data_IF_513301246730
#
_entry.id   IF_513301246730
#
_cell.length_a   1.000
_cell.length_b   1.000
_cell.length_c   1.000
_cell.angle_alpha   90.00
_cell.angle_beta   90.00
_cell.angle_gamma   90.00
#
_symmetry.space_group_name_H-M   'P 1'
#
loop_
_entity.id
_entity.type
_entity.pdbx_description
1 polymer ?
#
# COMPACT_ATOMS: atom_id res chain seq x y z
N UNK A 1 104.72 -33.49 3.38
CA UNK A 1 103.99 -32.96 2.31
C UNK A 1 103.13 -33.71 1.44
N UNK A 2 103.04 -34.19 0.83
CA UNK A 2 102.10 -35.38 0.02
C UNK A 2 100.57 -35.23 0.70
N UNK A 3 100.33 -36.03 1.82
CA UNK A 3 99.12 -35.97 2.45
C UNK A 3 98.70 -34.16 2.92
N UNK A 4 99.07 -33.22 2.83
CA UNK A 4 98.63 -31.63 2.90
C UNK A 4 98.19 -31.24 1.49
N UNK A 5 99.35 -31.81 0.44
CA UNK A 5 98.13 -31.65 -0.70
C UNK A 5 97.03 -32.37 -1.41
N UNK A 6 97.13 -33.75 -0.96
CA UNK A 6 95.65 -34.50 -0.87
C UNK A 6 94.86 -33.78 -0.15
N UNK A 7 94.85 -33.06 0.96
CA UNK A 7 93.52 -32.80 2.04
C UNK A 7 93.66 -31.15 1.11
N UNK A 8 94.03 -30.72 0.66
CA UNK A 8 93.76 -29.33 -0.28
C UNK A 8 93.62 -29.68 -1.32
N UNK A 9 93.65 -30.66 -2.23
CA UNK A 9 93.16 -31.14 -3.53
C UNK A 9 91.66 -31.40 -3.59
N UNK A 10 91.06 -32.11 -1.89
CA UNK A 10 90.04 -32.84 -1.56
C UNK A 10 89.31 -31.66 -1.07
N UNK A 11 89.68 -30.29 -0.49
CA UNK A 11 89.00 -29.82 -0.18
C UNK A 11 88.78 -28.52 -1.30
N UNK A 12 89.06 -28.19 -2.17
CA UNK A 12 89.07 -27.37 -3.48
C UNK A 12 88.29 -28.11 -4.44
N UNK A 13 88.21 -29.53 -4.02
CA UNK A 13 86.99 -30.54 -4.99
C UNK A 13 85.89 -30.27 -4.54
N UNK A 14 85.37 -29.76 -3.36
CA UNK A 14 84.39 -29.96 -2.45
C UNK A 14 83.83 -28.45 -2.24
N UNK A 15 84.93 -27.72 -2.55
CA UNK A 15 84.37 -26.25 -2.90
C UNK A 15 83.60 -25.79 -4.48
N UNK A 16 84.13 -26.86 -5.19
CA UNK A 16 83.85 -26.73 -6.34
C UNK A 16 82.90 -27.77 -6.48
N UNK A 17 82.58 -28.36 -6.03
CA UNK A 17 80.89 -28.98 -6.03
C UNK A 17 79.72 -28.06 -5.56
N UNK A 18 80.34 -27.73 -4.25
CA UNK A 18 79.36 -27.15 -3.79
C UNK A 18 79.31 -25.55 -4.65
N UNK A 19 79.64 -24.75 -4.85
CA UNK A 19 79.77 -23.82 -5.89
C UNK A 19 79.16 -24.28 -7.29
N UNK A 20 79.36 -25.68 -7.87
CA UNK A 20 78.89 -26.28 -8.82
C UNK A 20 77.00 -26.51 -8.81
N UNK A 21 76.69 -26.52 -7.65
CA UNK A 21 75.64 -26.88 -6.76
C UNK A 21 74.70 -25.35 -6.54
N UNK A 22 74.95 -24.76 -5.74
CA UNK A 22 74.68 -23.30 -5.78
C UNK A 22 74.52 -22.71 -7.03
N UNK A 23 75.26 -23.09 -7.63
CA UNK A 23 75.04 -22.61 -9.12
C UNK A 23 73.84 -23.20 -9.71
N UNK A 24 73.72 -24.27 -9.59
CA UNK A 24 72.69 -25.39 -10.36
C UNK A 24 71.18 -24.51 -9.78
N UNK A 25 71.56 -24.04 -8.06
CA UNK A 25 70.06 -23.54 -7.45
C UNK A 25 69.73 -22.43 -8.39
N UNK A 26 70.65 -21.28 -8.19
CA UNK A 26 70.34 -20.29 -8.82
C UNK A 26 69.89 -20.02 -10.28
N UNK A 27 70.18 -21.00 -11.13
CA UNK A 27 69.27 -21.10 -11.94
C UNK A 27 67.68 -21.44 -12.21
N UNK A 28 67.85 -22.62 -11.62
CA UNK A 28 66.73 -23.36 -11.17
C UNK A 28 65.60 -22.27 -10.84
N UNK A 29 65.97 -21.25 -9.90
CA UNK A 29 65.14 -20.13 -9.43
C UNK A 29 65.27 -19.34 -10.31
N UNK A 30 66.10 -18.53 -11.20
CA UNK A 30 66.43 -17.36 -12.37
C UNK A 30 65.10 -18.04 -13.75
N UNK A 31 64.83 -19.41 -13.79
CA UNK A 31 64.35 -19.62 -14.77
C UNK A 31 62.57 -19.60 -14.18
N UNK A 32 62.45 -20.40 -12.84
CA UNK A 32 61.18 -19.77 -11.64
C UNK A 32 60.60 -18.70 -12.06
N UNK A 33 61.09 -18.27 -11.37
CA UNK A 33 61.50 -16.30 -11.17
C UNK A 33 61.04 -15.72 -13.01
N UNK A 34 61.65 -16.15 -13.63
CA UNK A 34 61.36 -15.57 -15.11
C UNK A 34 60.29 -16.18 -15.50
N UNK A 35 59.21 -18.02 -15.45
CA UNK A 35 58.06 -18.31 -15.81
C UNK A 35 57.21 -17.25 -14.92
N UNK A 36 57.36 -17.22 -13.66
CA UNK A 36 56.66 -16.01 -12.71
C UNK A 36 56.08 -14.81 -13.30
N UNK A 37 57.01 -14.27 -13.42
CA UNK A 37 57.37 -13.04 -14.13
C UNK A 37 56.61 -13.03 -16.06
N UNK A 38 56.71 -13.83 -16.42
CA UNK A 38 55.54 -14.33 -18.17
C UNK A 38 54.04 -14.39 -17.60
N UNK A 39 53.84 -15.10 -16.40
CA UNK A 39 52.59 -15.58 -15.72
C UNK A 39 52.15 -14.14 -15.03
N UNK A 40 52.94 -13.13 -14.88
CA UNK A 40 52.20 -12.01 -14.01
C UNK A 40 51.72 -11.09 -14.89
N UNK A 41 53.01 -10.74 -16.55
CA UNK A 41 52.75 -9.98 -17.66
C UNK A 41 51.60 -10.50 -18.38
N UNK A 42 51.21 -11.80 -18.49
CA UNK A 42 49.66 -11.87 -19.21
C UNK A 42 48.63 -11.74 -18.25
N UNK A 43 48.84 -11.70 -17.04
CA UNK A 43 47.65 -11.31 -16.03
C UNK A 43 47.56 -9.72 -16.12
N UNK A 44 48.53 -9.03 -16.31
CA UNK A 44 48.40 -7.46 -16.09
C UNK A 44 47.56 -7.25 -17.82
N UNK A 45 48.15 -7.87 -18.60
CA UNK A 45 47.81 -7.62 -20.08
C UNK A 45 46.23 -8.02 -20.14
N UNK A 46 45.63 -9.12 -19.58
CA UNK A 46 44.20 -9.37 -19.82
C UNK A 46 43.35 -8.47 -19.14
N UNK A 47 44.02 -7.89 -17.85
CA UNK A 47 43.14 -6.96 -16.44
C UNK A 47 43.36 -5.02 -18.03
N UNK A 48 44.37 -5.01 -18.41
CA UNK A 48 44.46 -3.94 -19.27
C UNK A 48 43.14 -4.13 -20.63
N UNK A 49 43.22 -5.38 -20.91
CA UNK A 49 42.05 -5.34 -22.16
C UNK A 49 40.65 -5.33 -21.25
N UNK A 50 40.06 -5.59 -20.19
CA UNK A 50 38.99 -5.95 -19.52
C UNK A 50 39.15 -4.50 -18.95
N UNK A 51 40.00 -3.79 -18.46
CA UNK A 51 39.79 -2.21 -18.05
C UNK A 51 39.54 -0.97 -19.08
N UNK A 52 39.99 -1.44 -20.60
CA UNK A 52 39.94 -1.36 -21.82
C UNK A 52 38.15 -1.03 -22.27
N UNK A 53 37.63 -2.29 -22.29
CA UNK A 53 36.16 -2.55 -22.58
C UNK A 53 35.21 -2.11 -21.31
N UNK A 54 35.71 -1.87 -19.89
CA UNK A 54 34.48 -1.21 -19.55
C UNK A 54 34.64 0.19 -19.68
N UNK A 55 35.91 0.95 -19.78
CA UNK A 55 36.22 2.58 -20.13
C UNK A 55 34.78 2.59 -20.98
N UNK A 56 34.73 1.87 -22.32
CA UNK A 56 34.02 2.04 -24.02
C UNK A 56 32.64 1.36 -23.08
N UNK A 57 32.28 1.07 -22.31
CA UNK A 57 31.14 0.77 -21.99
C UNK A 57 30.37 1.62 -21.04
N UNK A 58 31.42 2.17 -20.23
CA UNK A 58 30.84 3.49 -19.71
C UNK A 58 31.06 5.05 -20.13
N UNK A 59 31.77 5.25 -21.18
CA UNK A 59 31.45 5.89 -21.86
C UNK A 59 30.24 6.09 -22.91
N UNK A 60 29.78 4.86 -23.44
CA UNK A 60 28.61 4.41 -24.22
C UNK A 60 27.40 4.68 -23.36
N UNK A 61 27.57 4.23 -21.93
CA UNK A 61 25.86 4.55 -20.87
C UNK A 61 26.46 6.16 -20.60
N UNK A 62 27.41 6.81 -20.39
CA UNK A 62 27.38 7.82 -20.19
C UNK A 62 26.38 9.10 -21.37
N UNK A 63 27.01 8.85 -22.84
CA UNK A 63 26.17 9.54 -23.86
C UNK A 63 24.70 9.20 -24.15
N UNK A 64 24.44 7.86 -24.11
CA UNK A 64 23.05 7.29 -23.49
C UNK A 64 22.15 8.58 -22.29
N UNK A 65 22.85 8.47 -22.03
CA UNK A 65 22.50 9.43 -20.40
C UNK A 65 22.38 10.66 -20.66
N UNK A 66 23.05 11.17 -21.47
CA UNK A 66 23.47 12.61 -22.06
C UNK A 66 22.20 13.12 -23.43
N UNK A 67 21.79 12.11 -23.83
CA UNK A 67 21.03 12.13 -24.49
C UNK A 67 19.41 11.83 -23.89
N UNK A 68 19.22 11.26 -23.10
CA UNK A 68 18.00 11.27 -22.53
C UNK A 68 18.18 12.39 -21.27
N UNK A 69 18.81 12.91 -20.55
CA UNK A 69 18.31 14.12 -19.82
C UNK A 69 18.05 15.18 -20.76
N UNK A 70 18.61 15.71 -22.01
CA UNK A 70 18.47 16.50 -22.90
C UNK A 70 16.81 16.24 -23.81
N UNK A 71 16.48 15.43 -23.83
CA UNK A 71 15.48 15.15 -24.16
C UNK A 71 14.20 14.98 -22.92
N UNK A 72 14.43 14.78 -21.64
CA UNK A 72 13.76 15.54 -20.47
C UNK A 72 13.32 17.04 -20.46
N UNK A 73 14.55 17.65 -20.40
CA UNK A 73 14.94 19.41 -20.64
C UNK A 73 13.94 19.96 -21.55
N UNK A 74 14.21 19.13 -22.87
CA UNK A 74 13.11 19.89 -23.84
C UNK A 74 11.66 19.20 -23.53
N UNK A 75 11.34 18.33 -22.81
CA UNK A 75 10.01 17.69 -22.61
C UNK A 75 9.43 18.91 -21.64
N UNK A 76 10.44 18.94 -20.32
CA UNK A 76 10.06 20.16 -19.41
C UNK A 76 9.98 21.53 -19.23
N UNK A 77 10.77 21.94 -20.51
CA UNK A 77 10.48 23.59 -21.67
C UNK A 77 9.22 22.76 -22.28
N UNK A 78 8.63 21.86 -23.07
CA UNK A 78 6.96 22.02 -23.56
C UNK A 78 6.44 22.27 -22.71
N UNK A 79 6.14 21.10 -21.34
CA UNK A 79 5.17 21.57 -20.55
C UNK A 79 5.23 22.72 -19.79
N UNK A 80 5.73 23.28 -19.45
CA UNK A 80 6.32 24.47 -18.86
C UNK A 80 5.32 25.58 -19.68
N UNK A 81 5.81 25.98 -21.15
CA UNK A 81 5.15 26.77 -21.87
C UNK A 81 3.65 25.90 -21.76
N UNK A 82 3.18 25.27 -21.91
CA UNK A 82 1.91 24.96 -22.00
C UNK A 82 1.12 25.35 -20.18
N UNK A 83 2.00 25.06 -19.17
CA UNK A 83 1.11 25.56 -17.92
C UNK A 83 1.46 26.93 -18.08
N UNK A 84 2.54 27.74 -18.42
CA UNK A 84 2.29 29.39 -18.95
C UNK A 84 1.13 29.69 -19.41
N UNK A 85 0.44 29.09 -20.59
CA UNK A 85 -0.66 29.42 -21.86
C UNK A 85 -1.38 29.34 -21.08
N UNK A 86 -1.88 28.05 -20.19
CA UNK A 86 -3.12 27.81 -18.98
C UNK A 86 -3.44 28.78 -18.61
N UNK A 87 -2.45 29.47 -17.62
CA UNK A 87 -2.08 29.92 -16.35
C UNK A 87 -2.44 31.75 -17.14
N UNK A 88 -2.50 32.21 -18.41
CA UNK A 88 -2.84 33.81 -18.67
C UNK A 88 -4.51 32.69 -19.02
N UNK A 89 -4.88 31.54 -20.19
CA UNK A 89 -6.03 31.46 -19.75
C UNK A 89 -7.22 31.34 -18.88
N UNK A 90 -6.78 30.90 -17.80
CA UNK A 90 -7.41 30.81 -16.31
C UNK A 90 -7.41 32.69 -16.05
N UNK A 91 -6.57 33.11 -16.39
CA UNK A 91 -6.58 34.80 -16.08
C UNK A 91 -7.45 35.35 -16.59
N UNK A 92 -7.81 34.98 -17.91
CA UNK A 92 -8.33 35.31 -19.18
C UNK A 92 -10.17 35.33 -18.42
N UNK A 93 -10.61 34.31 -18.41
CA UNK A 93 -11.69 33.58 -17.44
C UNK A 93 -12.19 33.99 -15.89
N UNK A 94 -10.92 34.77 -15.31
CA UNK A 94 -11.07 35.13 -14.24
C UNK A 94 -10.99 36.87 -14.10
N UNK A 95 -11.10 37.58 -15.23
CA UNK A 95 -11.23 38.58 -15.46
C UNK A 95 -12.89 38.49 -16.04
N UNK A 96 -13.37 37.77 -17.10
CA UNK A 96 -14.18 37.23 -17.33
C UNK A 96 -15.91 37.13 -16.28
N UNK A 97 -15.42 36.23 -15.33
CA UNK A 97 -16.34 35.91 -14.33
C UNK A 97 -16.42 37.30 -12.96
N UNK A 98 -15.19 37.97 -13.03
CA UNK A 98 -15.62 39.29 -12.27
C UNK A 98 -16.42 40.11 -13.11
N UNK A 99 -16.06 40.46 -14.28
CA UNK A 99 -17.50 41.00 -15.10
C UNK A 99 -18.31 40.70 -15.15
N UNK A 100 -19.15 39.55 -15.18
CA UNK A 100 -20.33 38.91 -14.80
C UNK A 100 -20.81 39.40 -13.68
N UNK A 101 -19.76 39.00 -12.82
CA UNK A 101 -20.33 39.65 -11.17
C UNK A 101 -20.71 41.36 -10.73
N UNK A 102 -19.79 41.90 -11.34
CA UNK A 102 -20.51 43.30 -11.83
C UNK A 102 -21.64 43.53 -12.52
N UNK A 103 -21.83 42.52 -13.44
CA UNK A 103 -23.40 42.71 -14.45
C UNK A 103 -24.40 42.60 -14.02
N UNK A 104 -23.75 41.61 -12.61
CA UNK A 104 -24.93 41.27 -11.75
C UNK A 104 -25.23 42.16 -11.09
N UNK A 105 -24.59 42.59 -10.14
CA UNK A 105 -24.77 43.98 -9.47
C UNK A 105 -25.43 44.78 -9.70
N UNK A 106 -25.61 45.30 -11.06
CA UNK A 106 -26.29 46.10 -11.76
C UNK A 106 -28.14 46.38 -12.29
N UNK A 107 -28.29 44.67 -11.95
CA UNK A 107 -29.64 44.49 -11.93
C UNK A 107 -30.17 44.32 -10.52
N UNK A 108 -30.92 45.53 -10.20
CA UNK A 108 -32.02 45.38 -8.92
C UNK A 108 -32.79 44.59 -9.05
N UNK A 109 -32.61 43.05 -8.06
CA UNK A 109 -33.86 42.28 -7.92
C UNK A 109 -33.94 42.45 -6.77
N UNK A 110 -35.38 42.74 -6.52
CA UNK A 110 -36.07 42.84 -5.42
C UNK A 110 -35.92 41.58 -4.42
N UNK A 111 -35.87 42.22 -2.80
CA UNK A 111 -36.19 41.45 -2.13
C UNK A 111 -35.63 39.93 -1.44
N UNK A 112 -34.74 39.91 -1.17
CA UNK A 112 -34.53 38.77 0.40
C UNK A 112 -33.05 39.13 1.02
N UNK A 113 -33.33 39.68 2.21
CA UNK A 113 -32.03 39.22 2.81
C UNK A 113 -32.02 38.07 3.62
N UNK A 114 -30.73 37.62 2.65
CA UNK A 114 -30.56 36.02 3.23
C UNK A 114 -29.91 35.87 3.77
N UNK A 115 -29.99 35.34 4.87
CA UNK A 115 -28.44 35.02 6.21
C UNK A 115 -27.57 34.51 5.35
N UNK A 116 -26.41 34.62 6.22
CA UNK A 116 -24.68 33.92 5.13
C UNK A 116 -25.12 32.70 6.13
N UNK A 117 -25.79 31.44 5.27
CA UNK A 117 -25.96 30.51 5.39
C UNK A 117 -26.05 29.95 4.05
N UNK A 118 -24.72 30.11 3.54
CA UNK A 118 -24.30 29.01 2.54
C UNK A 118 -23.89 28.02 2.25
N UNK A 119 -25.04 26.95 3.02
CA UNK A 119 -24.30 25.65 3.67
C UNK A 119 -23.57 24.98 1.90
N UNK A 120 -22.03 25.30 2.42
CA UNK A 120 -20.84 24.27 1.62
C UNK A 120 -21.20 22.94 2.64
N UNK A 121 -21.67 21.90 3.72
CA UNK A 121 -21.82 21.22 4.02
C UNK A 121 -21.81 20.03 3.31
N UNK A 122 -20.54 19.28 2.97
CA UNK A 122 -21.17 17.86 2.29
C UNK A 122 -21.71 17.27 3.48
N UNK A 123 -22.88 16.49 2.63
CA UNK A 123 -23.79 15.86 2.64
C UNK A 123 -23.34 14.30 3.11
N UNK A 124 -24.23 13.85 4.64
CA UNK A 124 -23.77 12.26 4.77
C UNK A 124 -24.01 11.44 3.79
N UNK A 125 -24.53 11.57 2.52
CA UNK A 125 -24.47 10.47 1.92
C UNK A 125 -23.35 10.96 0.60
N UNK A 126 -23.27 12.31 0.53
CA UNK A 126 -21.64 12.45 -0.17
C UNK A 126 -20.80 11.80 0.58
N UNK A 127 -20.91 12.21 1.88
CA UNK A 127 -19.54 11.48 3.11
C UNK A 127 -19.72 10.18 3.00
N UNK A 128 -20.63 9.17 2.75
CA UNK A 128 -21.10 7.57 2.16
C UNK A 128 -20.13 7.37 0.81
N UNK A 129 -20.55 7.79 0.33
CA UNK A 129 -19.85 7.46 -1.10
C UNK A 129 -18.85 7.83 -1.56
N UNK A 130 -17.81 8.94 -0.81
CA UNK A 130 -16.58 9.02 -1.31
C UNK A 130 -15.78 8.44 -0.87
N UNK A 131 -16.12 8.14 1.10
CA UNK A 131 -15.58 6.70 1.70
C UNK A 131 -15.83 5.75 1.12
N UNK A 132 -16.61 5.05 0.80
CA UNK A 132 -17.06 3.83 -0.11
C UNK A 132 -15.95 3.97 -1.72
N UNK A 133 -16.07 5.29 -2.17
CA UNK A 133 -14.96 4.86 -3.39
C UNK A 133 -13.72 4.74 -3.36
N UNK A 134 -13.15 5.60 -1.99
CA UNK A 134 -11.29 5.61 -1.61
C UNK A 134 -11.61 4.03 -0.89
N UNK A 135 -12.40 3.17 -0.13
CA UNK A 135 -12.31 2.29 0.22
C UNK A 135 -12.37 0.95 -1.07
N UNK A 136 -13.32 1.05 -1.82
CA UNK A 136 -12.90 0.45 -3.23
C UNK A 136 -11.47 0.38 -3.62
N UNK A 137 -11.09 1.69 -3.85
CA UNK A 137 -9.33 1.77 -4.57
C UNK A 137 -8.42 1.28 -3.75
N UNK A 138 -8.64 1.38 -2.35
CA UNK A 138 -7.41 0.68 -1.55
C UNK A 138 -7.91 -1.06 -2.13
N UNK A 139 -9.21 -1.81 -1.86
CA UNK A 139 -9.24 -3.33 -2.06
C UNK A 139 -8.66 -3.60 -3.34
N UNK A 140 -9.15 -3.00 -4.84
CA UNK A 140 -8.21 -2.53 -6.03
C UNK A 140 -7.05 -2.69 -5.97
N UNK A 141 -6.36 -1.88 -4.99
CA UNK A 141 -5.47 -1.65 -5.17
C UNK A 141 -4.16 -3.12 -4.49
N UNK A 142 -4.71 -2.84 -3.19
CA UNK A 142 -4.50 -4.29 -2.61
C UNK A 142 -4.77 -5.60 -3.31
N UNK A 143 -5.50 -5.99 -4.17
CA UNK A 143 -5.99 -7.20 -5.16
C UNK A 143 -5.16 -7.04 -6.39
N UNK A 144 -4.16 -6.17 -6.49
CA UNK A 144 -2.99 -6.04 -7.36
C UNK A 144 -1.48 -5.93 -7.08
N UNK A 145 -1.80 -5.56 -5.78
CA UNK A 145 -0.58 -5.33 -4.95
C UNK A 145 0.29 -6.34 -3.86
N UNK A 146 -0.77 -7.36 -4.01
CA UNK A 146 -0.12 -8.44 -2.85
C UNK A 146 0.89 -9.26 -3.20
N UNK A 147 1.51 -9.46 -1.89
CA UNK A 147 2.81 -10.82 -1.86
C UNK A 147 1.82 -12.30 -2.32
N UNK A 148 1.86 -12.71 -3.07
CA UNK A 148 1.39 -14.56 -3.65
C UNK A 148 2.01 -15.39 -2.41
N UNK A 149 2.64 -15.06 -1.33
CA UNK A 149 2.85 -16.14 -0.32
C UNK A 149 3.44 -15.71 0.82
N UNK A 150 2.81 -15.29 2.05
CA UNK A 150 3.23 -14.68 2.91
C UNK A 150 4.67 -15.41 3.89
N UNK A 151 5.35 -14.58 4.29
CA UNK A 151 6.37 -15.29 5.15
C UNK A 151 6.32 -15.75 6.45
N UNK A 152 7.13 -15.09 7.67
CA UNK A 152 6.78 -15.27 8.70
C UNK A 152 5.30 -15.46 9.65
N UNK A 153 4.29 -16.23 9.31
CA UNK A 153 2.94 -16.07 9.47
C UNK A 153 3.11 -15.26 11.18
N UNK A 154 3.77 -16.04 12.41
CA UNK A 154 3.54 -15.34 13.76
C UNK A 154 3.83 -13.62 13.78
N UNK A 155 5.13 -13.38 12.88
CA UNK A 155 5.45 -12.02 13.19
C UNK A 155 4.02 -11.43 12.64
N UNK A 156 3.80 -11.44 10.96
CA UNK A 156 2.83 -11.09 10.41
C UNK A 156 1.35 -11.22 11.41
N UNK A 157 1.15 -12.02 12.07
CA UNK A 157 0.14 -12.10 12.82
C UNK A 157 0.05 -10.90 14.30
N UNK A 158 1.41 -10.74 14.73
CA UNK A 158 1.93 -10.06 15.94
C UNK A 158 1.64 -8.51 15.16
N UNK A 159 1.87 -8.15 13.87
CA UNK A 159 1.81 -6.86 13.78
C UNK A 159 0.13 -6.54 13.33
N UNK A 160 -0.75 -7.58 12.64
CA UNK A 160 -1.81 -7.05 12.65
C UNK A 160 -2.76 -7.23 13.65
N UNK A 161 -2.26 -8.00 15.00
CA UNK A 161 -2.84 -7.78 16.06
C UNK A 161 -2.47 -6.36 17.08
N UNK A 162 -1.05 -5.99 16.93
CA UNK A 162 -0.64 -4.39 17.22
C UNK A 162 -1.49 -3.10 16.20
N UNK A 163 -1.80 -3.39 15.14
CA UNK A 163 -2.63 -2.80 14.49
C UNK A 163 -4.01 -2.45 14.64
N UNK A 164 -4.94 -3.72 15.15
CA UNK A 164 -6.50 -3.94 15.83
C UNK A 164 -6.89 -4.42 15.01
N UNK A 165 -6.41 -5.28 13.45
CA UNK A 165 -6.55 -5.49 12.24
C UNK A 165 -7.32 -7.35 12.79
N UNK A 166 -6.76 -7.74 13.20
CA UNK A 166 -6.30 -9.19 13.44
C UNK A 166 -7.11 -9.67 15.37
N UNK A 167 -7.80 -10.47 15.37
CA UNK A 167 -8.30 -10.80 16.88
C UNK A 167 -6.97 -11.55 17.44
N UNK A 168 -6.73 -11.01 18.72
CA UNK A 168 -5.37 -11.99 19.85
C UNK A 168 -6.35 -13.42 19.92
N UNK A 169 -5.37 -14.66 19.68
CA UNK A 169 -5.68 -15.57 19.95
C UNK A 169 -6.51 -16.53 20.57
N UNK A 170 -6.43 -15.73 21.99
CA UNK A 170 -7.04 -16.23 23.43
C UNK A 170 -8.74 -15.81 23.28
N UNK A 171 -8.41 -14.60 22.78
CA UNK A 171 -10.06 -13.98 21.93
C UNK A 171 -10.96 -14.77 22.15
N UNK A 172 -10.77 -15.12 20.75
CA UNK A 172 -11.40 -16.24 20.08
C UNK A 172 -11.13 -17.87 19.90
N UNK A 173 -12.28 -19.01 19.83
CA UNK A 173 -12.19 -20.03 19.92
C UNK A 173 -11.58 -20.66 18.38
N UNK A 174 -10.60 -21.34 18.43
CA UNK A 174 -10.03 -21.81 17.40
C UNK A 174 -10.42 -22.31 16.08
N UNK A 175 -11.55 -22.83 15.96
CA UNK A 175 -12.72 -22.81 14.93
C UNK A 175 -12.86 -21.65 14.19
N UNK A 176 -12.73 -20.31 15.08
CA UNK A 176 -13.72 -19.19 14.40
C UNK A 176 -12.25 -18.28 13.99
N UNK A 177 -10.63 -18.91 14.32
CA UNK A 177 -10.04 -18.07 13.54
C UNK A 177 -9.87 -17.74 12.37
N UNK A 178 -9.20 -16.37 12.05
CA UNK A 178 -8.71 -16.64 10.15
C UNK A 178 -7.62 -17.56 10.07
N UNK A 179 -8.22 -17.86 8.55
CA UNK A 179 -7.09 -18.86 7.83
C UNK A 179 -6.18 -18.52 7.19
N UNK A 180 -5.31 -18.52 7.55
CA UNK A 180 -3.82 -18.08 6.66
C UNK A 180 -3.52 -18.78 5.53
N UNK A 181 -4.05 -20.25 5.68
CA UNK A 181 -3.50 -21.38 4.62
C UNK A 181 -4.34 -20.83 3.62
N UNK A 182 -4.96 -19.75 3.12
CA UNK A 182 -5.79 -19.92 1.89
C UNK A 182 -5.09 -18.85 0.47
N UNK A 183 -5.37 -19.08 -0.66
CA UNK A 183 -4.38 -18.60 -1.60
C UNK A 183 -4.67 -16.96 -1.75
N UNK A 184 -5.78 -16.44 -1.49
CA UNK A 184 -6.44 -15.16 -0.91
C UNK A 184 -6.40 -14.47 0.61
N UNK A 185 -4.97 -14.74 0.85
CA UNK A 185 -4.92 -14.29 2.44
C UNK A 185 -4.12 -12.18 1.86
N UNK A 186 -3.40 -12.33 1.48
CA UNK A 186 -2.56 -11.54 1.43
C UNK A 186 -3.24 -10.32 0.73
N UNK A 187 -4.20 -10.40 -0.32
CA UNK A 187 -4.61 -9.65 -0.60
C UNK A 187 -5.89 -9.24 0.53
N UNK A 188 -6.40 -9.85 0.74
CA UNK A 188 -7.27 -9.23 1.98
C UNK A 188 -6.61 -8.65 3.48
N UNK A 189 -5.32 -9.23 3.79
CA UNK A 189 -4.38 -8.56 4.95
C UNK A 189 -4.01 -6.91 4.11
N UNK A 190 -3.59 -7.39 3.28
CA UNK A 190 -3.27 -6.14 2.29
C UNK A 190 -4.17 -4.69 2.34
N UNK A 191 -5.58 -5.07 1.87
CA UNK A 191 -7.05 -4.36 2.17
C UNK A 191 -7.06 -3.95 3.44
N UNK A 192 -6.77 -4.94 4.56
CA UNK A 192 -6.95 -4.53 5.83
C UNK A 192 -6.39 -3.51 6.49
N UNK A 193 -5.23 -3.75 6.20
CA UNK A 193 -3.95 -3.03 6.94
C UNK A 193 -4.18 -1.61 6.54
N UNK A 194 -4.57 -1.25 5.07
CA UNK A 194 -4.14 0.04 3.78
C UNK A 194 -5.52 1.03 4.79
N UNK A 195 -6.73 -0.02 4.71
CA UNK A 195 -7.79 0.76 5.68
C UNK A 195 -8.03 1.32 6.62
N UNK A 196 -7.15 0.52 7.58
CA UNK A 196 -6.87 0.91 9.57
C UNK A 196 -5.94 1.82 9.20
N UNK A 197 -4.26 1.71 8.47
CA UNK A 197 -3.59 2.75 8.54
C UNK A 197 -3.93 4.08 7.96
N UNK A 198 -5.11 4.27 7.15
CA UNK A 198 -5.48 5.27 6.36
C UNK A 198 -6.36 5.82 7.52
N UNK A 199 -7.30 5.02 8.01
CA UNK A 199 -8.35 5.69 8.92
C UNK A 199 -7.46 6.15 10.48
N UNK A 200 -6.19 5.29 10.93
CA UNK A 200 -5.32 5.89 11.70
C UNK A 200 -4.88 7.19 11.94
N UNK A 201 -4.15 7.21 10.64
CA UNK A 201 -3.17 8.79 10.35
C UNK A 201 -3.98 9.70 10.35
N UNK A 202 -5.54 9.69 9.60
CA UNK A 202 -6.27 10.60 8.78
C UNK A 202 -7.26 11.23 9.84
N UNK A 203 -7.53 10.00 10.50
CA UNK A 203 -9.21 10.16 11.81
C UNK A 203 -8.50 9.85 13.16
N UNK A 204 -7.00 9.80 13.41
CA UNK A 204 -6.80 9.76 15.18
C UNK A 204 -6.40 11.24 15.40
N UNK A 205 -5.86 12.04 14.61
CA UNK A 205 -5.78 13.19 14.81
C UNK A 205 -6.10 14.17 13.65
N UNK A 206 -7.05 15.12 13.99
CA UNK A 206 -7.46 15.96 13.10
C UNK A 206 -6.40 17.36 12.63
N UNK A 207 -5.46 17.50 13.01
CA UNK A 207 -4.32 18.42 12.98
C UNK A 207 -3.36 17.91 12.02
N UNK A 208 -3.35 16.83 11.00
CA UNK A 208 -2.10 15.83 11.16
C UNK A 208 -1.50 16.89 9.07
N UNK A 209 -2.65 17.98 8.76
CA UNK A 209 -1.91 18.82 7.78
C UNK A 209 -1.56 20.08 8.57
N UNK A 210 -1.40 20.39 9.90
CA UNK A 210 -0.85 21.89 10.71
C UNK A 210 0.24 22.24 10.22
N UNK A 211 1.03 21.00 9.84
CA UNK A 211 2.90 21.45 9.52
C UNK A 211 2.72 22.22 7.99
N UNK A 212 2.31 21.25 7.13
CA UNK A 212 2.19 22.01 5.72
C UNK A 212 1.53 23.44 6.65
N UNK A 213 0.26 23.76 6.82
CA UNK A 213 -0.29 25.22 6.86
C UNK A 213 0.47 25.93 7.90
N UNK A 214 1.46 25.79 8.24
CA UNK A 214 2.80 26.84 9.30
C UNK A 214 4.07 26.99 9.25
N UNK A 215 4.46 26.10 8.26
CA UNK A 215 5.77 26.34 7.65
C UNK A 215 6.16 26.82 5.89
N UNK A 216 6.92 27.16 5.95
CA UNK A 216 7.20 27.65 4.40
C UNK A 216 8.46 27.04 4.12
N UNK A 217 9.55 26.75 4.92
CA UNK A 217 11.17 26.18 4.34
C UNK A 217 10.63 24.39 5.32
N UNK A 218 10.84 23.35 4.35
CA UNK A 218 11.38 22.19 4.12
C UNK A 218 12.29 21.67 4.96
N UNK A 219 12.87 22.14 5.82
CA UNK A 219 14.16 22.14 6.76
C UNK A 219 13.86 21.65 8.07
N UNK A 220 12.48 21.83 8.63
CA UNK A 220 12.22 21.50 10.49
C UNK A 220 10.75 21.44 10.03
N UNK A 221 10.10 20.60 9.67
CA UNK A 221 8.66 19.80 10.11
C UNK A 221 8.51 19.47 11.43
N UNK A 222 8.39 20.16 12.27
CA UNK A 222 8.29 19.92 13.79
C UNK A 222 6.74 19.18 14.14
N UNK A 223 7.13 17.96 14.14
CA UNK A 223 6.09 16.76 14.62
C UNK A 223 5.46 17.12 16.34
N UNK A 224 5.77 18.20 17.11
CA UNK A 224 4.89 18.63 18.05
C UNK A 224 3.79 19.03 17.69
N UNK A 225 3.60 19.93 16.85
CA UNK A 225 2.09 21.13 16.56
C UNK A 225 1.23 20.34 16.55
N UNK A 226 1.47 19.13 15.59
CA UNK A 226 -0.22 18.50 15.51
C UNK A 226 0.06 17.79 16.67
N UNK A 227 0.59 17.03 17.68
CA UNK A 227 0.24 16.89 18.95
C UNK A 227 -0.04 17.62 20.08
N UNK A 228 0.55 18.93 20.07
CA UNK A 228 0.16 20.53 20.73
C UNK A 228 -1.40 20.95 20.93
N UNK A 229 -1.51 20.74 19.43
CA UNK A 229 -3.25 21.01 19.12
C UNK A 229 -4.29 20.17 19.44
N UNK A 230 -3.77 18.70 19.37
CA UNK A 230 -4.61 17.83 19.82
C UNK A 230 -5.23 17.69 21.40
N UNK A 231 -3.60 17.69 21.93
CA UNK A 231 -3.66 17.46 23.06
C UNK A 231 -4.38 19.29 24.04
N UNK A 232 -4.73 19.88 22.93
CA UNK A 232 -5.63 21.30 23.17
C UNK A 232 -7.21 20.94 23.19
N UNK A 233 -7.16 20.20 21.86
CA UNK A 233 -8.64 19.76 21.61
C UNK A 233 -8.95 18.69 22.78
N UNK A 234 -8.24 17.70 23.03
CA UNK A 234 -8.31 16.93 24.07
C UNK A 234 -8.72 17.56 25.64
N UNK A 235 -7.95 18.32 26.01
CA UNK A 235 -8.27 19.36 26.99
C UNK A 235 -9.53 19.92 26.96
N UNK A 236 -9.89 20.66 25.73
CA UNK A 236 -11.09 21.39 25.62
C UNK A 236 -12.35 20.30 25.83
N UNK A 237 -12.09 19.20 25.45
CA UNK A 237 -13.65 18.06 25.65
C UNK A 237 -13.67 17.30 26.80
N UNK A 238 -12.48 17.92 27.05
CA UNK A 238 -12.73 17.14 29.11
C UNK A 238 -13.47 18.53 30.03
N UNK A 239 -13.93 19.73 29.30
CA UNK A 239 -14.55 20.72 29.90
C UNK A 239 -16.07 21.13 29.21
N UNK A 240 -15.76 21.02 27.77
CA UNK A 240 -16.96 21.24 27.15
C UNK A 240 -16.90 21.10 25.80
N UNK A 241 -17.24 19.60 25.30
CA UNK A 241 -17.84 18.70 23.89
C UNK A 241 -17.82 19.26 22.95
N UNK A 242 -18.79 20.12 23.12
CA UNK A 242 -19.77 22.04 21.95
C UNK A 242 -18.53 22.33 21.55
N UNK A 243 -17.69 22.92 22.24
CA UNK A 243 -16.96 24.06 22.29
C UNK A 243 -15.44 23.64 21.89
N UNK A 244 -15.47 21.97 22.25
CA UNK A 244 -13.80 21.59 21.40
C UNK A 244 -14.20 20.85 20.18
N UNK A 245 -15.43 20.21 19.56
CA UNK A 245 -15.74 20.44 18.52
C UNK A 245 -15.55 21.38 17.44
N UNK A 246 -16.28 22.69 18.19
CA UNK A 246 -16.20 24.31 17.48
C UNK A 246 -15.09 24.46 17.22
N UNK A 247 -13.91 24.50 18.16
CA UNK A 247 -12.30 25.39 18.01
C UNK A 247 -11.87 24.36 17.29
N UNK A 248 -11.86 22.71 17.14
CA UNK A 248 -11.46 22.02 16.47
C UNK A 248 -11.97 21.93 14.57
N UNK A 249 -13.28 22.25 14.05
CA UNK A 249 -13.38 23.31 13.21
C UNK A 249 -13.16 24.34 12.68
N UNK A 250 -13.40 25.32 14.06
CA UNK A 250 -13.06 26.47 13.24
C UNK A 250 -11.24 26.75 13.01
N UNK A 251 -10.69 25.91 13.83
CA UNK A 251 -9.14 25.95 13.68
C UNK A 251 -8.39 25.88 12.69
N UNK A 252 -9.16 24.57 11.99
CA UNK A 252 -8.66 23.51 10.73
C UNK A 252 -9.38 24.04 9.69
N UNK A 253 -10.78 25.06 9.16
CA UNK A 253 -10.81 25.82 8.29
C UNK A 253 -9.69 27.24 8.38
N UNK A 254 -9.49 27.70 9.19
CA UNK A 254 -7.99 28.58 9.44
C UNK A 254 -6.66 28.23 8.59
N UNK A 255 -6.57 27.05 9.20
CA UNK A 255 -5.01 26.33 9.12
C UNK A 255 -5.40 25.74 7.18
N UNK A 256 -6.79 25.25 7.23
CA UNK A 256 -6.90 24.46 5.59
C UNK A 256 -7.11 26.46 4.40
N UNK A 257 -7.66 27.31 4.66
CA UNK A 257 -7.49 28.19 3.95
C UNK A 257 -6.00 28.56 3.78
N UNK A 258 -4.92 28.83 4.78
CA UNK A 258 -3.69 29.12 4.25
C UNK A 258 -2.87 28.07 3.33
N UNK A 259 -3.37 26.62 3.64
CA UNK A 259 -2.84 25.77 2.97
C UNK A 259 -2.97 25.61 1.35
N UNK A 260 -4.16 25.91 0.77
CA UNK A 260 -4.67 26.32 -0.63
C UNK A 260 -3.46 26.82 -1.38
N UNK A 261 -2.20 27.44 -1.29
CA UNK A 261 -1.47 28.29 -2.09
C UNK A 261 0.11 27.02 -2.35
N UNK A 262 -0.35 25.40 -1.59
CA UNK A 262 0.71 24.85 -1.81
C UNK A 262 0.87 23.64 -2.09
N UNK A 263 0.11 23.64 -3.28
CA UNK A 263 0.21 22.17 -4.10
C UNK A 263 1.41 20.74 -4.16
N UNK A 264 2.46 21.31 -4.34
CA UNK A 264 4.17 20.73 -3.96
C UNK A 264 3.92 20.14 -2.87
N UNK A 265 3.75 20.97 -2.09
CA UNK A 265 4.04 20.64 -0.56
C UNK A 265 4.04 19.17 0.16
N UNK A 266 2.41 19.29 -0.47
CA UNK A 266 1.08 18.03 -0.10
C UNK A 266 1.69 16.68 -1.05
N UNK A 267 2.41 16.80 -2.24
CA UNK A 267 2.77 15.88 -2.80
C UNK A 267 4.24 15.11 -1.91
N UNK A 268 4.60 15.68 -1.29
CA UNK A 268 5.72 15.24 -0.97
C UNK A 268 5.53 14.50 0.30
N UNK A 269 4.56 15.34 1.41
CA UNK A 269 3.87 14.39 2.52
C UNK A 269 3.18 12.85 2.11
N UNK A 270 2.57 13.03 0.97
CA UNK A 270 1.92 11.93 0.48
C UNK A 270 2.77 10.89 0.28
N UNK A 271 3.69 11.47 -0.83
CA UNK A 271 5.06 10.28 -0.98
C UNK A 271 5.83 9.55 0.24
N UNK A 272 6.26 10.42 1.49
CA UNK A 272 6.62 9.89 2.40
C UNK A 272 5.52 9.01 3.15
N UNK A 273 4.35 9.08 2.96
CA UNK A 273 3.28 7.96 3.38
C UNK A 273 3.18 7.17 2.92
N UNK A 274 3.51 6.89 1.61
CA UNK A 274 3.39 5.76 0.85
C UNK A 274 4.39 5.04 0.82
N UNK A 275 5.72 5.77 1.16
CA UNK A 275 7.02 5.26 1.46
C UNK A 275 7.23 4.43 2.96
N UNK A 276 6.54 5.24 3.98
CA UNK A 276 6.17 4.64 5.02
C UNK A 276 5.31 3.47 5.23
N UNK A 277 4.38 3.34 4.53
CA UNK A 277 2.93 1.99 4.73
C UNK A 277 4.04 1.44 4.12
N UNK A 278 4.23 1.30 2.47
CA UNK A 278 5.57 0.68 1.90
C UNK A 278 6.31 -0.77 2.66
N UNK A 279 7.19 0.65 3.47
CA UNK A 279 8.13 0.09 4.34
C UNK A 279 7.61 -0.95 5.29
N UNK A 280 6.77 -0.54 6.31
CA UNK A 280 6.36 -1.41 7.53
C UNK A 280 5.61 -2.11 7.05
N UNK A 281 5.14 -2.36 5.54
CA UNK A 281 4.08 -3.61 5.29
C UNK A 281 4.40 -4.18 4.20
N UNK A 282 5.73 -4.37 3.49
CA UNK A 282 6.01 -4.55 2.44
C UNK A 282 6.67 -6.14 2.66
N UNK A 283 6.14 -6.74 3.76
CA UNK A 283 5.49 -7.86 4.25
C UNK A 283 4.48 -8.75 3.73
N UNK A 284 3.49 -7.56 3.05
CA UNK A 284 2.31 -8.14 2.40
C UNK A 284 1.93 -7.53 1.22
N UNK A 285 3.28 -6.75 0.64
CA UNK A 285 2.80 -5.87 -0.56
C UNK A 285 3.94 -6.60 -1.66
N UNK A 286 4.01 -7.40 -2.92
CA UNK A 286 4.89 -7.54 -3.91
C UNK A 286 5.83 -6.52 -4.03
N UNK A 287 7.14 -7.04 -4.48
CA UNK A 287 8.49 -6.33 -4.37
C UNK A 287 9.13 -6.73 -5.55
N UNK A 288 9.78 -5.67 -6.37
CA UNK A 288 9.18 -4.30 -6.51
C UNK A 288 8.48 -3.86 -6.50
N UNK A 289 7.87 -2.83 -5.98
CA UNK A 289 6.43 -1.74 -6.34
C UNK A 289 6.45 -1.09 -7.56
N UNK A 290 6.11 -1.05 -8.84
CA UNK A 290 6.72 -0.24 -10.01
C UNK A 290 5.92 1.15 -9.70
N UNK A 291 6.74 1.80 -10.46
CA UNK A 291 5.91 3.77 -10.32
C UNK A 291 4.93 3.66 -10.36
N UNK A 292 3.92 2.92 -11.20
CA UNK A 292 2.24 3.33 -11.27
C UNK A 292 1.79 2.94 -10.53
N UNK A 293 2.38 1.51 -10.02
CA UNK A 293 1.39 1.22 -8.52
C UNK A 293 2.15 2.54 -7.06
N UNK A 294 3.31 2.89 -7.42
CA UNK A 294 3.32 3.97 -5.84
C UNK A 294 2.67 4.76 -6.51
N UNK A 295 1.91 5.69 -7.63
CA UNK A 295 1.40 6.40 -8.27
C UNK A 295 0.12 6.40 -7.85
N UNK A 296 -0.36 5.06 -7.98
CA UNK A 296 -1.64 4.82 -7.52
C UNK A 296 -1.99 4.32 -6.10
N UNK A 297 -0.86 4.38 -5.02
CA UNK A 297 -1.00 4.31 -3.64
C UNK A 297 -0.60 5.84 -3.13
N UNK A 298 -0.39 6.70 -3.76
CA UNK A 298 -0.14 8.66 -3.47
C UNK A 298 -1.31 8.53 -3.84
N UNK A 299 -2.30 8.38 -4.77
CA UNK A 299 -3.34 9.19 -5.71
C UNK A 299 -4.68 8.61 -4.07
N UNK A 300 -4.49 7.25 -3.88
CA UNK A 300 -5.52 6.73 -2.79
C UNK A 300 -5.37 7.61 -1.85
N UNK A 301 -4.17 7.97 -1.17
CA UNK A 301 -4.24 8.50 0.11
C UNK A 301 -4.14 10.11 0.18
N UNK A 302 -3.97 11.36 -0.90
CA UNK A 302 -4.43 12.03 -1.37
C UNK A 302 -5.77 12.61 -1.26
N UNK A 303 -6.92 11.29 -1.77
CA UNK A 303 -8.20 11.58 -1.71
C UNK A 303 -9.01 11.49 -0.34
N UNK A 304 -8.16 10.57 0.48
CA UNK A 304 -8.05 9.87 1.20
C UNK A 304 -8.20 11.33 2.19
N UNK A 305 -6.69 12.14 2.45
CA UNK A 305 -6.58 13.33 2.94
C UNK A 305 -7.67 14.56 2.88
N UNK A 306 -7.70 14.48 1.64
CA UNK A 306 -8.28 15.62 0.95
C UNK A 306 -10.32 15.60 1.60
N UNK A 307 -10.39 14.82 1.83
CA UNK A 307 -11.94 13.76 2.69
C UNK A 307 -11.93 14.23 3.91
N UNK A 308 -10.72 13.89 4.72
CA UNK A 308 -10.86 13.62 5.82
C UNK A 308 -10.78 15.14 6.36
N UNK A 309 -9.95 15.91 5.49
CA UNK A 309 -9.44 17.36 6.03
C UNK A 309 -10.71 18.19 5.99
N UNK A 310 -11.80 18.06 5.02
CA UNK A 310 -12.93 18.70 5.06
C UNK A 310 -13.86 17.50 5.98
N UNK A 311 -13.93 16.47 6.21
CA UNK A 311 -14.94 15.61 7.18
C UNK A 311 -14.10 16.59 8.52
N UNK A 312 -12.82 16.94 9.13
CA UNK A 312 -12.66 17.52 10.18
C UNK A 312 -13.10 19.71 10.18
N UNK A 313 -13.27 19.58 8.74
CA UNK A 313 -13.94 20.75 8.68
C UNK A 313 -15.44 20.95 9.52
N UNK A 314 -16.20 20.35 9.62
CA UNK A 314 -18.00 20.03 10.25
C UNK A 314 -17.69 20.10 11.30
N UNK A 315 -18.33 20.58 12.06
CA UNK A 315 -19.24 20.72 13.43
C UNK A 315 -19.71 19.37 14.12
N UNK A 316 -19.07 18.37 13.98
CA UNK A 316 -19.46 16.87 14.72
C UNK A 316 -17.99 16.44 15.15
N UNK A 317 -18.51 15.69 16.01
CA UNK A 317 -17.04 14.32 16.46
C UNK A 317 -16.94 13.27 15.34
N UNK A 318 -16.40 13.00 15.05
CA UNK A 318 -15.91 11.41 14.47
C UNK A 318 -14.71 10.73 15.10
N UNK A 319 -15.19 9.34 14.67
CA UNK A 319 -14.79 8.57 15.52
C UNK A 319 -14.91 7.14 14.48
N UNK A 320 -13.35 6.54 13.77
CA UNK A 320 -13.33 5.11 13.57
C UNK A 320 -12.97 4.19 14.53
N UNK A 321 -13.82 2.72 14.18
CA UNK A 321 -13.66 2.03 15.48
C UNK A 321 -13.01 0.54 14.26
N UNK A 322 -11.72 0.21 14.95
CA UNK A 322 -10.99 -1.41 14.43
C UNK A 322 -11.55 -2.28 15.21
N UNK A 323 -10.96 -2.83 15.19
CA UNK A 323 -11.62 -4.66 16.21
C UNK A 323 -11.36 -3.97 18.04
N UNK A 324 -10.64 -3.52 18.20
CA UNK A 324 -10.56 -2.85 19.89
C UNK A 324 -11.33 -1.97 19.97
N UNK A 325 -12.21 -1.78 19.45
CA UNK A 325 -13.22 -0.83 19.66
C UNK A 325 -14.61 -1.90 19.44
N UNK A 326 -14.81 -2.97 18.95
CA UNK A 326 -15.60 -3.63 19.09
C UNK A 326 -15.47 -4.49 21.20
N UNK A 327 -16.37 -4.37 21.65
CA UNK A 327 -16.52 -5.20 22.87
C UNK A 327 -16.19 -6.84 22.65
N UNK A 328 -15.39 -7.32 23.90
CA UNK A 328 -15.28 -8.86 23.60
C UNK A 328 -16.09 -9.63 23.41
N UNK A 329 -17.32 -9.52 23.19
CA UNK A 329 -18.63 -9.98 23.18
C UNK A 329 -19.27 -9.77 21.80
N UNK A 330 -19.02 -8.36 21.41
CA UNK A 330 -19.92 -8.29 19.88
C UNK A 330 -19.73 -9.63 18.79
N UNK A 331 -20.74 -9.97 17.98
CA UNK A 331 -21.11 -10.78 17.79
C UNK A 331 -21.31 -10.19 16.57
N UNK A 332 -21.23 -11.02 15.08
CA UNK A 332 -21.56 -10.86 14.10
C UNK A 332 -22.74 -10.74 13.46
N UNK A 333 -23.99 -9.83 12.73
CA UNK A 333 -24.75 -10.29 12.48
C UNK A 333 -25.23 -9.42 11.09
N UNK A 334 -26.01 -9.83 10.27
CA UNK A 334 -26.54 -9.66 9.34
C UNK A 334 -27.53 -8.28 8.93
N UNK A 335 -28.17 -8.02 10.34
CA UNK A 335 -28.82 -7.13 10.57
C UNK A 335 -28.09 -6.17 11.36
N UNK A 336 -26.76 -5.82 11.30
CA UNK A 336 -26.18 -4.84 12.01
C UNK A 336 -26.53 -3.65 11.15
N UNK A 337 -26.49 -2.68 11.67
CA UNK A 337 -26.41 -1.50 11.44
C UNK A 337 -24.97 -0.59 11.35
N UNK A 338 -24.31 -1.35 12.28
CA UNK A 338 -22.81 -1.14 12.20
C UNK A 338 -21.67 -1.64 11.39
N UNK A 339 -21.96 -3.25 11.33
CA UNK A 339 -21.18 -4.38 10.43
C UNK A 339 -21.58 -4.81 9.72
N UNK A 340 -20.96 -5.16 8.49
CA UNK A 340 -21.61 -6.02 7.38
C UNK A 340 -20.53 -7.23 6.92
N UNK A 341 -20.78 -8.26 6.29
CA UNK A 341 -19.77 -9.58 6.28
C UNK A 341 -18.71 -8.68 4.77
N UNK A 342 -17.49 -9.33 5.01
CA UNK A 342 -16.81 -8.96 3.71
C UNK A 342 -17.21 -10.21 2.32
N UNK A 343 -16.58 -9.02 1.58
CA UNK A 343 -17.90 -9.65 -0.03
C UNK A 343 -17.06 -11.40 -0.36
N UNK A 344 -16.04 -11.41 -0.17
CA UNK A 344 -15.52 -12.76 0.20
C UNK A 344 -16.66 -14.01 0.87
N UNK A 345 -17.66 -13.68 1.55
CA UNK A 345 -18.64 -14.80 2.76
C UNK A 345 -19.13 -15.11 1.41
N UNK A 346 -19.83 -14.51 0.32
CA UNK A 346 -21.21 -14.53 -0.18
C UNK A 346 -22.08 -14.95 -0.08
N UNK A 347 -22.71 -14.01 1.00
CA UNK A 347 -23.95 -13.47 1.92
C UNK A 347 -24.65 -12.93 0.94
N UNK A 348 -25.81 -13.67 0.77
CA UNK A 348 -27.08 -13.56 0.29
C UNK A 348 -27.55 -12.54 0.96
N UNK A 349 -29.22 -11.76 0.23
CA UNK A 349 -29.73 -10.48 1.36
C UNK A 349 -30.68 -11.75 2.14
N UNK A 350 -30.49 -11.42 3.53
CA UNK A 350 -31.38 -11.98 4.36
C UNK A 350 -30.50 -13.76 4.98
N UNK A 351 -29.39 -14.05 4.44
CA UNK A 351 -28.54 -15.53 4.49
C UNK A 351 -27.95 -15.19 6.45
N UNK A 352 -28.43 -15.48 7.03
CA UNK A 352 -28.41 -15.40 8.77
C UNK A 352 -27.50 -16.65 9.06
N UNK A 353 -26.41 -17.33 8.07
CA UNK A 353 -26.16 -18.57 8.31
C UNK A 353 -24.40 -18.17 9.46
N UNK A 354 -24.20 -17.01 9.04
CA UNK A 354 -22.31 -16.70 10.29
C UNK A 354 -23.56 -15.85 11.24
N UNK A 355 -24.34 -15.40 11.57
CA UNK A 355 -25.13 -14.41 13.00
C UNK A 355 -24.53 -15.29 14.25
N UNK A 356 -24.36 -14.85 15.26
CA UNK A 356 -24.02 -15.21 16.51
C UNK A 356 -22.54 -15.22 16.13
N UNK A 357 -21.65 -15.41 15.18
CA UNK A 357 -20.20 -15.61 15.37
C UNK A 357 -19.02 -14.52 15.90
N UNK A 358 -18.03 -14.68 16.56
CA UNK A 358 -16.92 -13.78 16.61
C UNK A 358 -16.32 -13.59 15.33
N UNK A 359 -15.59 -12.05 15.61
CA UNK A 359 -15.14 -11.54 14.59
C UNK A 359 -13.74 -11.34 14.77
N UNK A 360 -12.90 -12.85 13.50
CA UNK A 360 -11.15 -12.35 14.22
C UNK A 360 -10.77 -11.65 13.36
N UNK A 361 -11.55 -10.62 12.51
CA UNK A 361 -10.56 -9.94 11.38
C UNK A 361 -11.69 -8.50 11.11
N UNK A 362 -11.07 -7.26 11.23
CA UNK A 362 -11.67 -6.39 10.91
C UNK A 362 -10.78 -6.11 9.34
N UNK A 363 -11.71 -6.11 8.19
CA UNK A 363 -10.84 -5.75 6.95
C UNK A 363 -11.07 -4.02 7.01
N UNK A 364 -12.42 -3.36 7.01
CA UNK A 364 -12.21 -1.86 7.11
C UNK A 364 -13.05 -1.80 8.62
N UNK A 365 -12.21 -0.42 9.23
CA UNK A 365 -13.05 0.21 10.38
C UNK A 365 -13.95 0.66 9.58
N UNK A 366 -15.24 0.54 10.82
CA UNK A 366 -16.24 1.27 11.12
C UNK A 366 -15.93 2.91 11.47
N UNK A 367 -16.57 4.03 10.53
CA UNK A 367 -16.47 5.56 11.00
C UNK A 367 -17.98 5.68 10.85
N UNK A 368 -18.00 6.27 12.14
CA UNK A 368 -19.47 7.38 12.69
C UNK A 368 -19.12 8.52 13.26
N UNK A 369 -20.51 9.08 12.93
CA UNK A 369 -19.76 10.53 13.33
C UNK A 369 -21.39 11.07 14.70
N UNK A 370 -20.94 12.27 15.21
CA UNK A 370 -22.19 12.25 16.02
C UNK A 370 -22.99 13.51 15.25
N UNK A 371 -24.12 13.67 15.72
CA UNK A 371 -25.35 15.16 15.23
C UNK A 371 -23.96 15.94 14.86
N UNK A 372 -24.43 16.47 13.98
CA UNK A 372 -23.61 18.42 13.77
C UNK A 372 -24.27 19.02 15.00
N UNK A 373 -23.63 19.76 15.43
CA UNK A 373 -23.86 20.80 16.60
C UNK A 373 -25.45 21.47 15.77
N UNK A 374 -26.60 21.74 16.24
CA UNK A 374 -27.67 22.15 15.96
C UNK A 374 -28.80 22.08 15.13
N UNK A 375 -28.48 20.59 15.00
CA UNK A 375 -28.76 19.86 13.77
C UNK A 375 -30.31 19.35 14.51
N UNK A 376 -30.58 18.95 15.76
CA UNK A 376 -31.24 18.40 16.58
C UNK A 376 -31.31 16.93 17.01
N UNK A 377 -30.57 16.24 15.88
CA UNK A 377 -30.57 14.96 16.26
C UNK A 377 -30.00 14.08 17.28
N UNK A 378 -30.27 12.68 17.86
CA UNK A 378 -29.71 12.27 19.15
C UNK A 378 -29.26 11.48 18.48
N UNK A 379 -29.09 10.80 16.96
CA UNK A 379 -28.15 9.54 17.32
C UNK A 379 -27.33 9.34 16.12
N UNK A 380 -26.15 8.53 16.60
CA UNK A 380 -25.14 8.81 15.72
C UNK A 380 -25.28 8.11 14.32
N UNK A 381 -24.68 8.80 13.35
CA UNK A 381 -24.70 8.74 11.66
C UNK A 381 -23.44 7.60 11.27
N UNK A 382 -23.66 6.66 10.86
CA UNK A 382 -22.85 5.92 10.45
C UNK A 382 -22.22 5.88 9.11
N UNK A 383 -21.01 6.59 8.53
CA UNK A 383 -20.99 7.26 7.28
C UNK A 383 -20.21 6.57 6.78
N UNK A 384 -19.37 4.81 7.52
CA UNK A 384 -19.08 3.91 6.74
C UNK A 384 -19.13 2.36 7.70
N UNK A 385 -20.15 1.59 7.32
CA UNK A 385 -20.15 0.29 7.72
C UNK A 385 -18.61 -0.58 8.12
N UNK A 386 -18.42 -0.64 8.86
CA UNK A 386 -17.68 -1.84 9.47
C UNK A 386 -17.41 -3.37 8.98
N UNK A 387 -16.51 -3.45 7.65
CA UNK A 387 -16.51 -4.91 6.95
C UNK A 387 -15.82 -5.35 7.78
N UNK A 388 -16.20 -6.63 8.00
CA UNK A 388 -15.64 -7.83 8.94
C UNK A 388 -15.32 -9.36 8.06
N UNK A 389 -14.43 -10.07 8.08
CA UNK A 389 -14.42 -11.66 7.85
C UNK A 389 -14.91 -12.16 9.34
N UNK A 390 -15.79 -13.23 9.00
CA UNK A 390 -16.16 -14.00 10.06
C UNK A 390 -15.75 -15.66 9.40
N UNK A 391 -15.48 -16.75 10.23
CA UNK A 391 -15.63 -18.14 9.88
C UNK A 391 -16.53 -18.95 9.36
N UNK A 392 -16.35 -19.16 8.29
CA UNK A 392 -17.74 -20.20 7.89
C UNK A 392 -17.80 -21.84 8.08
N UNK A 393 -16.61 -22.13 8.79
CA UNK A 393 -16.81 -23.86 9.62
C UNK A 393 -17.96 -23.54 10.44
N UNK A 394 -18.48 -25.36 10.06
CA UNK A 394 -19.40 -25.68 10.80
C UNK A 394 -19.18 -25.69 12.14
N UNK A 395 -20.26 -24.59 12.82
CA UNK A 395 -20.21 -24.58 14.66
C UNK A 395 -20.91 -25.72 15.09
N UNK A 396 -19.63 -27.07 15.65
CA UNK A 396 -20.19 -27.79 16.37
C UNK A 396 -21.40 -28.38 16.99
N UNK A 397 -21.40 -26.81 17.93
CA UNK A 397 -22.81 -26.63 18.74
C UNK A 397 -24.05 -26.85 18.15
N UNK A 398 -24.31 -26.44 16.74
CA UNK A 398 -25.40 -26.31 16.11
C UNK A 398 -25.38 -27.61 15.12
N UNK A 399 -24.36 -28.57 14.65
CA UNK A 399 -24.35 -29.76 14.39
C UNK A 399 -25.32 -30.69 14.88
N UNK A 400 -24.88 -30.47 16.39
CA UNK A 400 -25.32 -31.99 17.29
C UNK A 400 -27.36 -31.63 17.52
N UNK A 401 -27.70 -30.41 17.19
CA UNK A 401 -28.68 -29.95 16.99
C UNK A 401 -29.81 -30.33 16.06
N UNK A 402 -28.72 -30.29 15.15
CA UNK A 402 -29.40 -30.72 13.45
C UNK A 402 -29.64 -31.89 13.21
N UNK A 403 -29.00 -33.14 13.98
CA UNK A 403 -29.20 -34.38 13.96
C UNK A 403 -30.60 -35.18 14.52
N UNK A 404 -31.53 -34.47 14.72
CA UNK A 404 -32.20 -34.84 15.34
C UNK A 404 -33.95 -34.36 14.36
N UNK A 405 -34.10 -34.38 13.37
CA UNK A 405 -35.59 -34.86 12.29
C UNK A 405 -35.60 -34.12 10.96
N UNK A 406 -35.58 -35.77 10.28
CA UNK A 406 -35.65 -35.03 8.89
C UNK A 406 -34.55 -35.00 8.13
N UNK A 407 -34.26 -35.72 7.08
CA UNK A 407 -35.46 -36.36 5.78
C UNK A 407 -34.75 -37.07 4.92
N UNK A 408 -35.10 -38.16 4.87
CA UNK A 408 -35.12 -39.49 4.21
C UNK A 408 -35.33 -39.48 2.23
N UNK A 409 -35.36 -38.12 1.98
CA UNK A 409 -35.33 -37.65 0.39
C UNK A 409 -34.08 -37.22 -0.37
N UNK A 410 -32.76 -37.40 0.54
CA UNK A 410 -32.04 -36.87 -0.47
C UNK A 410 -30.95 -37.88 -1.06
N UNK A 411 -31.60 -39.10 -0.97
CA UNK A 411 -30.70 -40.38 -1.55
C UNK A 411 -31.42 -41.09 -2.65
N UNK A 412 -32.57 -40.10 -3.19
CA UNK A 412 -32.84 -40.73 -4.56
C UNK A 412 -33.03 -40.13 -5.48
N UNK A 413 -31.87 -39.15 -5.37
CA UNK A 413 -32.32 -38.03 -6.88
C UNK A 413 -30.66 -38.21 -7.49
N UNK A 414 -29.72 -38.93 -7.00
CA UNK A 414 -28.25 -39.28 -6.98
C UNK A 414 -28.26 -40.79 -8.00
N UNK A 415 -28.83 -41.62 -7.99
CA UNK A 415 -29.39 -42.89 -8.89
C UNK A 415 -29.52 -42.48 -10.51
N UNK A 416 -30.53 -41.74 -10.74
CA UNK A 416 -30.77 -41.29 -11.66
C UNK A 416 -30.14 -40.75 -12.96
N UNK A 417 -29.09 -40.19 -12.16
CA UNK A 417 -27.67 -39.63 -13.60
C UNK A 417 -27.00 -40.72 -13.89
N UNK A 418 -26.62 -41.53 -13.30
CA UNK A 418 -25.43 -42.27 -13.83
C UNK A 418 -25.74 -43.77 -15.05
N UNK A 419 -26.82 -43.34 -15.49
CA UNK A 419 -27.36 -44.22 -16.60
C UNK A 419 -27.44 -43.85 -18.04
N UNK A 420 -27.01 -42.70 -18.30
CA UNK A 420 -27.23 -41.72 -19.68
C UNK A 420 -25.85 -41.50 -20.16
N UNK A 421 -25.50 -42.38 -21.31
CA UNK A 421 -24.03 -41.97 -21.63
C UNK A 421 -22.99 -43.21 -21.24
N UNK A 422 -23.20 -43.92 -22.00
CA UNK A 422 -22.42 -45.25 -23.00
C UNK A 422 -22.62 -45.84 -23.70
N UNK A 423 -21.65 -45.72 -24.67
CA UNK A 423 -21.89 -46.44 -26.38
C UNK A 423 -21.92 -44.96 -27.21
N UNK A 424 -21.65 -44.68 -28.70
CA UNK A 424 -20.26 -45.27 -29.14
C UNK A 424 -19.56 -44.24 -29.54
N UNK A 425 -18.18 -44.23 -29.93
CA UNK A 425 -16.88 -45.38 -30.36
C UNK A 425 -17.22 -45.07 -31.87
N UNK A 426 -15.76 -44.40 -32.62
CA UNK A 426 -14.67 -44.50 -31.87
C UNK A 426 -13.27 -44.48 -33.27
N UNK A 427 -12.23 -44.66 -32.25
CA UNK A 427 -11.16 -44.53 -34.03
C UNK A 427 -10.82 -43.54 -34.98
N UNK A 428 -9.52 -42.68 -34.85
CA UNK A 428 -8.07 -42.64 -34.34
C UNK A 428 -7.49 -41.41 -35.07
N UNK A 429 -6.45 -40.49 -34.36
CA UNK A 429 -5.20 -41.71 -34.39
C UNK A 429 -4.01 -40.36 -33.82
N UNK A 430 -2.91 -40.69 -32.99
CA UNK A 430 -1.28 -39.80 -33.07
C UNK A 430 -1.52 -38.47 -32.59
N UNK A 431 -0.35 -38.15 -32.03
CA UNK A 431 0.02 -36.79 -31.88
C UNK A 431 0.10 -35.80 -30.38
N UNK A 432 0.84 -36.56 -30.08
CA UNK A 432 2.22 -35.98 -29.00
C UNK A 432 1.95 -34.14 -28.85
N UNK A 433 1.83 -34.06 -27.08
CA UNK A 433 2.56 -32.86 -26.49
C UNK A 433 2.09 -31.50 -26.59
N UNK A 434 1.11 -31.24 -25.65
CA UNK A 434 0.98 -30.23 -24.56
C UNK A 434 1.80 -28.63 -25.26
N UNK A 435 1.18 -27.62 -25.58
CA UNK A 435 1.64 -26.36 -25.13
C UNK A 435 0.47 -25.36 -25.68
N UNK A 436 0.05 -24.53 -24.73
CA UNK A 436 -1.31 -22.98 -25.43
C UNK A 436 -2.70 -23.17 -24.92
N UNK A 437 -3.32 -22.82 -23.89
CA UNK A 437 -4.32 -22.87 -24.04
C UNK A 437 -5.12 -21.04 -23.19
N UNK A 438 -3.52 -20.40 -22.33
CA UNK A 438 -3.94 -19.52 -21.80
C UNK A 438 -3.76 -18.21 -22.99
N UNK A 439 -3.53 -18.49 -24.08
CA UNK A 439 -3.69 -17.27 -25.55
C UNK A 439 -5.10 -16.41 -25.61
N UNK A 440 -6.06 -17.36 -25.60
CA UNK A 440 -7.45 -17.02 -25.70
C UNK A 440 -8.29 -16.21 -25.26
N UNK A 441 -8.52 -16.39 -23.93
CA UNK A 441 -8.85 -15.35 -22.81
C UNK A 441 -8.69 -13.78 -22.78
N UNK A 442 -7.45 -13.63 -22.91
CA UNK A 442 -7.16 -12.27 -22.79
C UNK A 442 -7.27 -10.96 -23.60
N UNK A 443 -7.90 -11.72 -25.27
CA UNK A 443 -8.27 -10.96 -26.53
C UNK A 443 -9.99 -10.37 -26.30
N UNK A 444 -10.78 -11.38 -25.11
CA UNK A 444 -12.02 -10.73 -24.75
C UNK A 444 -12.65 -9.82 -23.83
N UNK A 445 -11.64 -8.97 -22.93
CA UNK A 445 -11.89 -8.11 -22.21
C UNK A 445 -11.78 -6.85 -22.59
N UNK A 446 -11.26 -6.44 -23.91
CA UNK A 446 -10.67 -5.53 -24.67
C UNK A 446 -12.05 -4.52 -25.51
N UNK A 447 -12.91 -5.30 -25.03
CA UNK A 447 -14.00 -4.77 -26.19
C UNK A 447 -15.27 -4.34 -25.14
N UNK A 448 -15.49 -3.98 -23.99
CA UNK A 448 -16.65 -3.47 -23.47
C UNK A 448 -16.46 -2.21 -22.62
N UNK A 449 -15.12 -1.22 -23.18
CA UNK A 449 -15.36 0.32 -22.62
C UNK A 449 -15.40 0.75 -23.94
N UNK A 450 -16.60 1.63 -24.18
CA UNK A 450 -16.71 2.13 -25.54
C UNK A 450 -18.45 2.69 -25.40
N UNK A 451 -18.54 3.60 -24.06
CA UNK A 451 -19.36 4.07 -24.19
C UNK A 451 -19.88 5.38 -23.14
#
# INVERSE_FOLDING_TARGET
MKSYLDMRSESIREQLLDSREQGKRFREENDRLRKQLAEAHEKVKLAEAKFMGFQETVEMLRLELQTEVKGLEDELKKSRKVQDALSFELQEERKFIKLLQEERKIKPAVGAERPEEVSTDLSDDEIRRDLDAVFEECRLWAGENYVPVLGDIPEVKKRLIEVGVLAPEDTVAKQYYFNFDADIVADILLEAVLCHELCRAFLENPYFTANLALWVEEESMNLDVPIALKKVTDYLQTKDEERAITWRSDSLKLLTDVSQHQEDTCTDLYCHMAKDLVTRWGFLIHQPLLGKEKELLIKIISKFVDLTSKLWCLKTDIQYHGLGHLEDNTRFSVGSKDLVAARILQLEDGDTRLDGRPIPLVLRPKIDASPRLGSGGKERVVWAKGVVWVSNRANPKAAVKGAGKGSSKAKTLMDARLKIGLKAGGTADSGAVTTSVLSQCFKERSRRSGY
#
